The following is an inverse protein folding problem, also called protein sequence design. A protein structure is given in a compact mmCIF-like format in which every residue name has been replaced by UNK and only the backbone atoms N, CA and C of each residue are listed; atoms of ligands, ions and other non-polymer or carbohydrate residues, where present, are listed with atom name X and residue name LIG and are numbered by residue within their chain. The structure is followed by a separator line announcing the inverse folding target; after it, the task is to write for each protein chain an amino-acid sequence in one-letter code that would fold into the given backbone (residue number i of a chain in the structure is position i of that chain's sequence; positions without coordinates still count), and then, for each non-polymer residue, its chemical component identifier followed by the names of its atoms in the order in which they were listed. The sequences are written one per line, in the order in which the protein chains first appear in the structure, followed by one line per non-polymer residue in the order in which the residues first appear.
data_IF_253534261424
#
_entry.id   IF_253534261424
#
_cell.length_a   1.000
_cell.length_b   1.000
_cell.length_c   1.000
_cell.angle_alpha   90.00
_cell.angle_beta   90.00
_cell.angle_gamma   90.00
#
_symmetry.space_group_name_H-M   'P 1'
#
loop_
_entity.id
_entity.type
_entity.pdbx_description
1 polymer ?
#
# COMPACT_ATOMS: atom_id res chain seq x y z
N UNK A 1 48.73 -3.97 47.15
CA UNK A 1 48.87 -3.39 46.31
C UNK A 1 47.80 -4.30 45.63
N UNK A 2 46.60 -3.85 44.97
CA UNK A 2 45.55 -3.71 44.80
C UNK A 2 45.99 -3.30 43.48
N UNK A 3 45.92 -4.13 41.66
CA UNK A 3 46.19 -3.41 40.81
C UNK A 3 44.30 -3.71 40.29
N UNK A 4 43.85 -2.28 40.03
CA UNK A 4 42.74 -2.18 39.44
C UNK A 4 42.66 -2.05 38.11
N UNK A 5 42.27 -3.10 36.99
CA UNK A 5 42.35 -3.13 35.76
C UNK A 5 40.87 -1.84 35.13
N UNK A 6 41.78 -1.21 34.76
CA UNK A 6 40.65 0.04 34.20
C UNK A 6 40.22 -0.61 32.91
N UNK A 7 38.73 -0.88 32.71
CA UNK A 7 38.21 -1.46 31.25
C UNK A 7 37.94 -0.31 30.46
N UNK A 8 39.14 0.11 29.60
CA UNK A 8 38.54 0.86 28.62
C UNK A 8 38.01 0.75 27.14
N UNK A 9 36.64 0.51 27.81
CA UNK A 9 35.40 0.54 26.71
C UNK A 9 35.37 1.43 25.48
N UNK A 10 36.60 1.27 24.47
CA UNK A 10 36.44 1.62 23.51
C UNK A 10 35.08 1.73 22.89
N UNK A 11 34.15 2.84 22.73
CA UNK A 11 32.73 3.29 21.98
C UNK A 11 33.58 3.44 20.65
N UNK A 12 33.51 1.93 19.59
CA UNK A 12 33.42 2.26 18.45
C UNK A 12 32.19 3.04 17.69
N UNK A 13 31.91 4.39 17.44
CA UNK A 13 31.19 4.49 16.75
C UNK A 13 30.39 3.45 15.41
N UNK A 14 29.15 2.86 16.46
CA UNK A 14 28.20 2.14 15.32
C UNK A 14 28.16 2.47 13.91
N UNK A 15 28.89 2.85 12.82
CA UNK A 15 29.22 2.69 11.61
C UNK A 15 27.59 2.33 11.24
N UNK A 16 26.32 3.11 11.25
CA UNK A 16 25.13 3.18 10.97
C UNK A 16 25.30 2.87 9.43
N UNK A 17 25.46 1.59 8.56
CA UNK A 17 25.64 1.51 7.09
C UNK A 17 24.16 2.67 6.99
N UNK A 18 24.25 3.77 6.23
CA UNK A 18 23.26 4.85 5.37
C UNK A 18 22.89 4.04 4.46
N UNK A 19 21.67 3.65 4.46
CA UNK A 19 21.70 3.18 2.89
C UNK A 19 22.13 4.52 1.92
N UNK A 20 22.05 4.02 0.49
CA UNK A 20 21.40 4.67 -0.79
C UNK A 20 20.21 5.58 -0.31
N UNK A 21 19.79 6.41 -0.92
CA UNK A 21 18.92 7.59 -1.03
C UNK A 21 18.32 8.23 -2.51
N UNK A 22 17.36 8.68 -2.72
CA UNK A 22 17.17 9.64 -4.08
C UNK A 22 15.99 10.17 -3.15
N UNK A 23 16.14 11.39 -4.27
CA UNK A 23 15.00 11.96 -4.50
C UNK A 23 14.37 12.44 -6.24
N UNK A 24 13.30 11.97 -6.43
CA UNK A 24 12.38 11.59 -7.51
C UNK A 24 11.57 12.43 -7.76
N UNK A 25 11.23 13.20 -9.19
CA UNK A 25 10.04 13.99 -10.08
C UNK A 25 9.70 13.21 -10.82
N UNK A 26 8.33 12.86 -10.60
CA UNK A 26 7.41 12.18 -11.78
C UNK A 26 6.86 12.91 -12.73
N UNK A 27 7.17 13.41 -13.50
CA UNK A 27 6.27 14.67 -14.33
C UNK A 27 5.37 14.32 -15.84
N UNK A 28 4.39 14.60 -15.56
CA UNK A 28 3.18 14.22 -16.94
C UNK A 28 2.93 15.57 -17.83
N UNK A 29 3.11 15.43 -18.94
CA UNK A 29 2.23 16.34 -19.63
C UNK A 29 1.07 16.02 -20.44
N UNK A 30 0.30 16.85 -20.65
CA UNK A 30 -0.64 16.26 -21.70
C UNK A 30 -1.40 17.47 -22.32
N UNK A 31 -1.54 17.11 -23.74
CA UNK A 31 -1.41 17.99 -24.75
C UNK A 31 -2.99 17.41 -25.41
N UNK A 32 -4.11 18.51 -25.35
CA UNK A 32 -5.27 18.09 -26.12
C UNK A 32 -6.71 18.33 -25.40
N UNK A 33 -7.78 17.78 -25.65
CA UNK A 33 -8.98 17.90 -24.47
C UNK A 33 -9.18 17.08 -23.49
N UNK A 34 -8.72 17.71 -22.04
CA UNK A 34 -8.83 16.63 -20.93
C UNK A 34 -9.10 17.12 -19.82
N UNK A 35 -9.27 16.57 -18.68
CA UNK A 35 -10.16 16.74 -17.56
C UNK A 35 -8.78 16.98 -16.47
N UNK A 36 -7.53 16.55 -17.10
CA UNK A 36 -6.71 16.46 -15.70
C UNK A 36 -5.86 17.79 -16.17
N UNK A 37 -4.98 18.81 -14.75
CA UNK A 37 -4.26 19.61 -15.48
C UNK A 37 -3.34 19.02 -16.77
N UNK A 38 -2.87 20.41 -17.52
CA UNK A 38 -1.95 19.68 -18.52
C UNK A 38 -0.71 19.92 -18.23
N UNK A 39 0.00 20.05 -17.09
CA UNK A 39 1.17 19.40 -16.53
C UNK A 39 0.87 19.42 -14.99
N UNK A 40 1.69 18.22 -14.63
CA UNK A 40 1.44 18.10 -12.98
C UNK A 40 2.76 17.24 -12.55
N UNK A 41 3.71 17.06 -11.56
CA UNK A 41 4.45 16.39 -11.01
C UNK A 41 4.10 15.61 -9.67
N UNK A 42 4.31 15.07 -9.46
CA UNK A 42 5.06 13.91 -7.80
C UNK A 42 6.59 14.26 -7.56
N UNK A 43 6.34 14.66 -6.54
CA UNK A 43 7.77 15.13 -6.31
C UNK A 43 7.97 13.66 -5.16
N UNK A 44 8.76 12.51 -4.91
CA UNK A 44 9.10 11.82 -4.06
C UNK A 44 10.51 11.58 -3.33
N UNK A 45 10.62 11.26 -2.14
CA UNK A 45 12.24 10.90 -1.23
C UNK A 45 12.21 9.51 -1.29
N UNK A 46 12.99 8.65 -1.80
CA UNK A 46 12.86 7.18 -2.10
C UNK A 46 11.46 6.72 -2.48
N UNK A 47 10.78 5.89 -1.92
CA UNK A 47 8.96 5.51 -2.05
C UNK A 47 7.94 6.51 -1.37
N UNK A 48 8.58 7.45 -0.65
CA UNK A 48 7.41 8.57 -0.02
C UNK A 48 7.40 9.61 -0.37
N UNK A 49 6.09 9.95 -1.07
CA UNK A 49 5.11 11.13 -1.36
C UNK A 49 5.55 12.67 -0.96
N UNK A 50 6.46 13.36 -1.34
CA UNK A 50 6.49 14.46 -0.71
C UNK A 50 5.12 15.11 -1.19
N UNK A 51 5.05 15.68 -2.17
CA UNK A 51 4.16 16.63 -2.37
C UNK A 51 3.70 16.60 -4.61
N UNK A 52 2.70 17.21 -4.18
CA UNK A 52 2.13 17.18 -5.87
C UNK A 52 2.34 18.72 -6.41
N UNK A 53 2.53 18.76 -7.81
CA UNK A 53 2.19 20.13 -8.30
C UNK A 53 0.83 20.26 -9.76
N UNK A 54 0.53 20.49 -9.62
CA UNK A 54 -0.50 21.08 -11.02
C UNK A 54 -0.40 22.72 -11.80
N UNK A 55 -0.58 22.48 -12.74
CA UNK A 55 -0.53 23.54 -13.53
C UNK A 55 -1.80 24.32 -13.78
N UNK A 56 -2.93 24.04 -12.99
CA UNK A 56 -4.55 24.28 -12.93
C UNK A 56 -4.55 25.30 -11.80
N UNK A 57 -3.45 25.56 -11.07
CA UNK A 57 -3.34 26.28 -9.94
C UNK A 57 -1.75 26.87 -9.67
N UNK A 58 -0.96 26.31 -10.56
CA UNK A 58 0.63 26.14 -10.31
C UNK A 58 1.11 26.85 -9.38
N UNK A 59 0.35 25.10 -8.15
CA UNK A 59 0.80 25.66 -6.93
C UNK A 59 1.50 24.04 -6.63
N UNK A 60 2.68 23.68 -5.57
CA UNK A 60 3.18 22.56 -5.40
C UNK A 60 2.59 22.66 -3.44
N UNK A 61 1.76 21.42 -3.61
CA UNK A 61 1.12 20.93 -2.30
C UNK A 61 2.02 19.61 -1.81
N UNK A 62 2.64 20.27 -1.05
CA UNK A 62 3.24 18.99 0.12
C UNK A 62 1.98 18.00 0.90
N UNK A 63 2.70 16.90 0.85
CA UNK A 63 2.30 15.64 1.33
C UNK A 63 2.65 14.68 2.57
N UNK A 64 1.97 14.27 3.30
CA UNK A 64 1.95 13.71 3.89
C UNK A 64 2.46 14.02 5.37
N UNK A 65 1.77 15.44 5.78
CA UNK A 65 2.66 16.27 6.72
C UNK A 65 1.40 16.88 8.05
N UNK A 66 1.89 16.74 9.01
CA UNK A 66 0.88 17.44 10.10
C UNK A 66 1.20 18.87 10.56
N UNK A 67 2.63 19.73 10.30
CA UNK A 67 2.87 20.52 10.29
C UNK A 67 3.53 21.17 9.06
N UNK A 68 3.74 22.61 8.62
CA UNK A 68 4.20 23.27 7.87
C UNK A 68 5.63 23.26 7.80
N UNK A 69 6.09 23.06 9.12
CA UNK A 69 7.54 23.49 9.31
C UNK A 69 9.14 22.58 8.30
N UNK A 70 8.19 21.67 7.92
CA UNK A 70 8.95 20.47 7.29
C UNK A 70 9.28 20.77 5.52
N UNK A 71 8.97 21.65 4.70
CA UNK A 71 8.83 22.10 3.41
C UNK A 71 10.60 22.54 3.45
N UNK A 72 11.24 21.81 3.12
CA UNK A 72 12.48 22.65 2.94
C UNK A 72 13.34 23.17 1.94
N UNK A 73 12.09 23.15 0.86
CA UNK A 73 11.85 24.03 -1.01
C UNK A 73 12.24 24.55 -0.76
N UNK A 74 13.17 26.05 -1.70
CA UNK A 74 13.02 27.60 -1.59
C UNK A 74 11.48 27.55 -3.04
N UNK A 75 10.92 28.51 -2.28
CA UNK A 75 9.93 28.16 -3.52
C UNK A 75 10.39 29.05 -4.50
N UNK A 76 11.28 29.78 -4.72
CA UNK A 76 12.02 30.50 -5.79
C UNK A 76 12.59 29.73 -6.77
N UNK A 77 13.38 28.29 -6.35
CA UNK A 77 13.80 27.43 -7.29
C UNK A 77 12.66 26.56 -7.47
N UNK A 78 11.67 26.00 -6.86
CA UNK A 78 10.40 25.22 -7.38
C UNK A 78 9.84 25.95 -8.28
N UNK A 79 9.47 27.25 -8.25
CA UNK A 79 9.09 27.71 -9.64
C UNK A 79 9.82 27.54 -11.25
N UNK A 80 11.05 28.06 -10.50
CA UNK A 80 12.20 27.88 -11.51
C UNK A 80 12.39 26.54 -12.25
N UNK A 81 12.13 25.90 -11.74
CA UNK A 81 12.48 24.06 -11.61
C UNK A 81 11.14 23.69 -12.52
N UNK A 82 10.01 23.80 -12.29
CA UNK A 82 8.76 23.70 -12.59
C UNK A 82 8.23 24.88 -13.72
N UNK A 83 8.90 26.22 -13.99
CA UNK A 83 8.48 26.58 -15.23
C UNK A 83 9.59 26.02 -16.15
N UNK A 84 10.84 25.84 -16.08
CA UNK A 84 12.18 25.12 -16.60
C UNK A 84 11.23 23.41 -17.34
N UNK A 85 10.78 22.70 -16.71
CA UNK A 85 10.38 21.63 -17.00
C UNK A 85 9.09 21.33 -17.87
N UNK A 86 8.16 22.49 -18.00
CA UNK A 86 7.51 23.07 -18.89
C UNK A 86 7.40 23.50 -19.83
N UNK A 87 8.39 24.27 -19.82
CA UNK A 87 8.66 24.76 -21.05
C UNK A 87 9.39 23.61 -21.76
N UNK A 88 10.39 23.02 -21.20
CA UNK A 88 11.12 22.12 -21.88
C UNK A 88 9.92 20.55 -22.54
N UNK A 89 8.96 20.59 -21.82
CA UNK A 89 7.76 19.71 -22.67
C UNK A 89 7.61 20.40 -23.69
N UNK A 90 7.06 21.54 -23.35
CA UNK A 90 6.17 22.14 -24.81
C UNK A 90 7.18 22.06 -25.80
N UNK A 91 8.83 22.78 -25.61
CA UNK A 91 9.87 22.48 -26.73
C UNK A 91 10.11 20.96 -26.90
N UNK A 92 10.19 20.00 -26.80
CA UNK A 92 10.04 18.65 -27.33
C UNK A 92 8.69 18.40 -27.77
N UNK A 93 7.52 18.70 -27.04
CA UNK A 93 6.40 18.49 -28.52
C UNK A 93 6.82 19.10 -29.80
N UNK A 94 6.98 20.17 -29.46
CA UNK A 94 7.18 20.74 -30.72
C UNK A 94 8.06 20.13 -31.97
N UNK A 95 9.06 19.95 -31.22
CA UNK A 95 10.61 19.15 -32.40
C UNK A 95 10.44 18.12 -32.90
N UNK A 96 9.77 17.26 -31.61
CA UNK A 96 9.58 15.74 -31.70
C UNK A 96 8.46 15.05 -32.24
N UNK A 97 7.24 15.70 -32.15
CA UNK A 97 6.26 15.61 -32.44
C UNK A 97 5.43 16.81 -33.55
N UNK A 98 6.22 17.77 -34.38
CA UNK A 98 6.01 17.89 -34.86
C UNK A 98 4.68 19.11 -34.91
N UNK A 99 4.18 19.71 -33.43
CA UNK A 99 3.58 20.57 -33.23
C UNK A 99 2.01 19.94 -34.05
N UNK A 100 1.60 19.46 -34.48
CA UNK A 100 0.62 18.59 -35.77
C UNK A 100 -0.29 17.67 -34.70
N UNK A 101 -1.69 18.78 -34.28
CA UNK A 101 -2.62 18.05 -34.17
C UNK A 101 -3.10 17.40 -35.03
N UNK A 102 -3.16 16.27 -34.92
CA UNK A 102 -4.31 15.06 -35.11
C UNK A 102 -5.14 15.54 -34.27
N UNK A 103 -6.97 14.85 -33.75
CA UNK A 103 -7.45 15.17 -32.35
C UNK A 103 -7.03 14.13 -31.37
N UNK A 104 -5.98 13.44 -31.49
CA UNK A 104 -5.97 13.02 -30.79
C UNK A 104 -4.58 13.03 -29.21
N UNK A 105 -5.36 13.06 -27.99
CA UNK A 105 -4.72 13.40 -26.74
C UNK A 105 -3.26 12.62 -26.82
N UNK A 106 -2.69 13.60 -26.72
CA UNK A 106 -0.48 13.55 -26.49
C UNK A 106 -0.24 13.48 -25.22
N UNK A 107 0.78 12.73 -24.75
CA UNK A 107 1.08 11.78 -23.20
C UNK A 107 2.57 12.08 -23.08
N UNK A 108 3.02 12.84 -22.61
CA UNK A 108 4.35 13.15 -22.46
C UNK A 108 4.65 12.90 -20.74
N UNK A 109 5.79 12.03 -20.86
CA UNK A 109 6.23 11.80 -19.13
C UNK A 109 7.56 12.42 -19.31
N UNK A 110 8.41 12.55 -18.07
CA UNK A 110 9.43 12.65 -17.27
C UNK A 110 9.64 12.27 -15.98
N UNK A 111 10.57 11.26 -15.73
CA UNK A 111 11.15 10.73 -14.55
C UNK A 111 12.77 11.07 -14.57
N UNK A 112 12.65 12.20 -13.22
CA UNK A 112 13.95 12.94 -13.18
C UNK A 112 14.44 12.00 -11.90
N UNK A 113 15.44 12.02 -11.53
CA UNK A 113 16.27 11.22 -10.36
C UNK A 113 17.79 11.76 -10.03
N UNK A 114 18.00 12.16 -8.87
CA UNK A 114 19.26 12.29 -8.52
C UNK A 114 19.46 11.20 -6.77
N UNK A 115 20.71 10.75 -6.83
CA UNK A 115 20.98 9.85 -6.12
C UNK A 115 22.02 10.51 -5.03
N UNK A 116 21.60 9.74 -3.82
CA UNK A 116 22.63 10.02 -2.50
C UNK A 116 23.50 8.89 -2.47
N UNK A 117 24.81 8.36 -2.39
CA UNK A 117 25.08 7.28 -2.23
C UNK A 117 25.40 7.44 -0.82
N UNK A 118 25.66 6.07 -0.06
CA UNK A 118 25.42 5.39 0.98
C UNK A 118 26.71 5.96 1.86
N UNK A 119 27.75 6.74 1.47
CA UNK A 119 28.85 7.60 1.79
C UNK A 119 28.56 9.10 1.99
N UNK A 120 27.13 9.72 1.54
CA UNK A 120 26.41 10.69 1.40
C UNK A 120 27.08 11.54 0.42
N UNK A 121 28.12 11.01 -0.93
CA UNK A 121 28.39 11.38 -1.62
C UNK A 121 27.00 11.75 -3.27
N UNK A 122 27.30 12.44 -3.77
CA UNK A 122 26.32 12.71 -4.34
C UNK A 122 26.45 12.22 -5.76
N UNK A 123 25.48 11.17 -6.10
CA UNK A 123 25.60 9.64 -7.23
C UNK A 123 25.37 10.50 -8.08
N UNK A 124 24.91 9.75 -9.42
CA UNK A 124 24.11 10.17 -11.25
C UNK A 124 22.79 11.21 -10.51
N UNK A 125 22.74 11.86 -11.51
CA UNK A 125 21.31 12.15 -12.02
C UNK A 125 20.84 11.59 -13.36
N UNK A 126 19.75 11.23 -13.48
CA UNK A 126 19.27 10.20 -14.83
C UNK A 126 17.67 11.16 -15.17
N UNK A 127 17.54 11.86 -16.41
CA UNK A 127 15.92 12.18 -16.79
C UNK A 127 15.81 11.05 -17.88
N UNK A 128 14.63 10.78 -17.60
CA UNK A 128 13.72 9.67 -18.46
C UNK A 128 13.03 10.30 -19.09
N UNK A 129 12.58 10.47 -20.59
CA UNK A 129 11.53 10.75 -21.35
C UNK A 129 11.02 9.99 -21.60
N UNK A 130 9.79 9.92 -21.89
CA UNK A 130 8.71 8.57 -22.63
C UNK A 130 7.53 9.64 -23.56
N UNK A 131 6.88 9.26 -24.39
CA UNK A 131 5.71 9.71 -25.50
C UNK A 131 5.24 8.61 -25.41
N UNK A 132 3.55 8.68 -25.49
CA UNK A 132 2.74 7.72 -26.13
C UNK A 132 2.96 6.49 -24.74
N UNK A 133 3.39 6.22 -24.48
CA UNK A 133 3.77 5.22 -23.31
C UNK A 133 5.17 4.25 -23.59
N UNK A 134 5.83 5.15 -24.30
CA UNK A 134 7.20 4.77 -24.82
C UNK A 134 8.21 4.94 -24.58
N UNK A 135 9.61 4.63 -23.48
CA UNK A 135 10.90 5.60 -23.35
C UNK A 135 11.16 5.90 -24.99
N UNK A 136 11.44 7.54 -24.86
CA UNK A 136 11.81 8.04 -26.12
C UNK A 136 13.33 8.29 -25.72
N UNK A 137 13.99 8.54 -24.73
CA UNK A 137 14.74 8.70 -24.29
C UNK A 137 15.63 8.94 -23.12
N UNK A 138 17.03 9.42 -22.65
CA UNK A 138 17.55 9.10 -21.20
C UNK A 138 18.57 9.89 -21.47
N UNK A 139 19.03 10.93 -20.36
CA UNK A 139 20.11 11.14 -19.84
C UNK A 139 20.55 11.40 -18.86
N UNK A 140 21.79 10.96 -18.77
CA UNK A 140 22.66 11.06 -17.01
C UNK A 140 23.69 11.56 -17.39
N UNK A 141 23.66 12.60 -15.78
CA UNK A 141 24.64 13.23 -15.86
C UNK A 141 25.62 12.40 -14.38
N UNK A 142 26.71 12.15 -14.66
CA UNK A 142 27.77 11.67 -13.33
C UNK A 142 28.86 11.99 -13.29
N UNK A 143 29.70 12.63 -12.53
CA UNK A 143 30.67 13.08 -12.44
C UNK A 143 31.42 13.77 -13.28
N UNK A 144 30.94 15.07 -13.55
CA UNK A 144 31.00 16.11 -14.95
C UNK A 144 30.48 15.54 -16.08
N UNK A 145 30.50 14.05 -16.22
CA UNK A 145 30.18 13.66 -17.92
C UNK A 145 28.43 13.43 -18.40
N UNK A 146 27.91 13.68 -19.23
CA UNK A 146 26.97 13.48 -20.29
C UNK A 146 26.82 11.65 -20.99
N UNK A 147 25.78 11.58 -20.32
CA UNK A 147 25.87 10.51 -21.20
C UNK A 147 23.99 10.17 -21.71
N UNK A 148 23.79 10.06 -23.10
CA UNK A 148 22.81 10.55 -24.19
C UNK A 148 22.50 9.20 -24.64
N UNK A 149 21.03 8.39 -24.47
CA UNK A 149 20.64 7.81 -24.97
C UNK A 149 19.47 7.84 -25.71
N UNK A 150 19.02 7.87 -27.12
CA UNK A 150 17.66 8.40 -27.34
C UNK A 150 17.50 7.43 -28.65
N UNK A 151 16.07 7.02 -28.98
CA UNK A 151 15.15 6.72 -30.26
C UNK A 151 14.90 8.03 -31.15
N UNK A 152 15.49 8.49 -31.61
CA UNK A 152 15.05 10.03 -32.36
C UNK A 152 14.85 10.05 -34.12
N UNK A 153 13.26 10.00 -34.48
CA UNK A 153 13.31 10.11 -35.44
C UNK A 153 13.55 11.61 -36.05
N UNK A 154 14.07 12.42 -35.06
CA UNK A 154 14.44 13.69 -35.22
C UNK A 154 15.75 13.88 -35.89
N UNK A 155 16.22 14.60 -36.84
CA UNK A 155 18.03 15.02 -36.94
C UNK A 155 18.76 14.87 -35.82
N UNK A 156 20.06 14.49 -35.94
CA UNK A 156 21.27 15.01 -35.00
C UNK A 156 20.97 16.88 -34.65
N UNK A 157 21.43 17.29 -36.03
CA UNK A 157 21.47 18.57 -35.91
C UNK A 157 20.26 19.57 -35.78
N UNK A 158 18.95 19.48 -35.52
CA UNK A 158 18.09 19.76 -34.82
C UNK A 158 17.60 19.35 -33.42
N UNK A 159 18.14 18.43 -32.84
CA UNK A 159 18.83 17.87 -31.62
C UNK A 159 19.48 18.36 -30.96
N UNK A 160 20.50 18.52 -31.52
CA UNK A 160 21.85 19.34 -30.73
C UNK A 160 21.57 20.52 -29.59
N UNK A 161 21.01 21.39 -30.73
CA UNK A 161 20.72 22.32 -29.54
C UNK A 161 20.01 22.48 -28.41
N UNK A 162 18.64 21.93 -28.64
CA UNK A 162 17.93 20.74 -27.10
C UNK A 162 18.65 20.66 -26.65
N UNK A 163 19.38 19.39 -27.02
CA UNK A 163 20.16 18.66 -25.95
C UNK A 163 21.45 19.61 -25.16
N UNK A 164 21.91 20.18 -25.55
CA UNK A 164 22.77 21.27 -25.12
C UNK A 164 21.92 22.19 -23.93
N UNK A 165 21.08 22.64 -24.81
CA UNK A 165 20.26 23.47 -23.09
C UNK A 165 20.13 22.49 -22.26
N UNK A 166 19.37 21.04 -22.81
CA UNK A 166 19.03 20.18 -21.62
C UNK A 166 20.25 19.80 -20.14
N UNK A 167 21.50 19.91 -21.01
CA UNK A 167 22.44 19.71 -20.42
C UNK A 167 22.97 20.74 -19.31
N UNK A 168 22.69 21.59 -19.57
CA UNK A 168 23.56 23.03 -19.25
C UNK A 168 22.11 23.18 -17.65
N UNK A 169 21.21 22.88 -18.52
CA UNK A 169 20.08 23.15 -16.82
C UNK A 169 20.27 21.63 -15.87
N UNK A 170 20.53 20.71 -16.22
CA UNK A 170 21.22 19.73 -15.90
C UNK A 170 22.13 19.75 -14.95
N UNK A 171 23.45 20.54 -15.36
CA UNK A 171 24.22 20.59 -14.55
C UNK A 171 24.50 21.34 -13.68
N UNK A 172 23.73 22.88 -14.08
CA UNK A 172 23.93 24.10 -13.53
C UNK A 172 22.67 24.38 -12.58
N UNK A 173 21.68 23.79 -12.81
CA UNK A 173 19.87 24.06 -11.89
C UNK A 173 19.78 22.78 -11.70
N UNK A 174 19.01 21.92 -12.30
CA UNK A 174 18.74 20.47 -11.57
C UNK A 174 19.41 19.55 -10.48
N UNK A 175 20.67 19.45 -10.80
CA UNK A 175 21.46 18.76 -10.32
C UNK A 175 21.86 18.73 -8.68
N UNK A 176 22.23 20.57 -8.57
CA UNK A 176 22.19 21.08 -7.32
C UNK A 176 21.51 21.17 -6.40
N UNK A 177 20.08 21.68 -7.15
CA UNK A 177 18.70 21.56 -6.47
C UNK A 177 18.08 20.48 -5.91
N UNK A 178 18.65 19.38 -6.63
CA UNK A 178 18.01 17.93 -6.41
C UNK A 178 18.94 17.28 -5.31
N UNK A 179 19.95 17.26 -5.27
CA UNK A 179 21.15 17.04 -4.48
C UNK A 179 21.04 17.58 -2.95
N UNK A 180 20.76 19.19 -3.09
CA UNK A 180 20.48 20.14 -1.93
C UNK A 180 19.28 19.84 -1.21
N UNK A 181 18.10 19.21 -2.17
CA UNK A 181 16.96 19.65 -1.65
C UNK A 181 16.78 17.81 -1.05
N UNK A 182 17.67 16.78 -1.45
CA UNK A 182 17.85 15.65 -0.79
C UNK A 182 18.36 15.37 0.54
N UNK A 183 19.21 16.31 0.24
CA UNK A 183 20.17 16.07 1.75
C UNK A 183 19.00 16.85 2.86
N UNK A 184 18.40 17.94 2.62
CA UNK A 184 17.60 18.64 3.38
C UNK A 184 16.39 17.92 4.25
N UNK A 185 15.66 17.06 3.24
CA UNK A 185 14.73 15.83 3.34
C UNK A 185 15.21 15.18 4.38
N UNK A 186 16.62 14.40 4.09
CA UNK A 186 17.05 13.60 4.57
C UNK A 186 17.34 14.03 6.21
N UNK A 187 17.97 15.48 6.65
CA UNK A 187 17.90 15.67 7.99
C UNK A 187 16.35 16.17 8.82
N UNK A 188 15.54 16.45 8.20
CA UNK A 188 14.11 16.19 8.61
C UNK A 188 12.76 15.07 8.52
N UNK A 189 13.18 14.29 7.14
CA UNK A 189 12.36 13.16 7.53
C UNK A 189 13.36 11.56 7.22
N UNK A 190 14.88 11.86 7.84
CA UNK A 190 15.23 10.49 8.12
C UNK A 190 14.90 8.94 8.72
N UNK A 191 14.27 9.93 9.59
CA UNK A 191 13.55 8.45 10.63
C UNK A 191 12.19 7.78 9.77
N UNK A 192 11.85 8.46 8.81
CA UNK A 192 10.70 8.17 7.59
C UNK A 192 11.09 7.04 7.30
N UNK A 193 12.18 7.91 6.63
CA UNK A 193 12.64 6.91 5.00
C UNK A 193 13.57 5.68 5.97
N UNK A 194 14.21 5.59 6.58
CA UNK A 194 15.23 4.46 7.41
C UNK A 194 14.48 3.66 8.19
N UNK A 195 12.83 4.38 8.56
CA UNK A 195 12.34 2.52 9.15
C UNK A 195 12.43 1.64 8.81
N UNK A 196 12.46 0.84 9.75
CA UNK A 196 12.55 -0.40 9.15
C UNK A 196 11.16 -1.18 10.02
N UNK A 197 10.03 -1.66 9.24
CA UNK A 197 8.66 -2.35 9.55
C UNK A 197 9.16 -3.66 9.39
N UNK A 198 8.63 -4.34 10.13
CA UNK A 198 8.81 -6.44 9.79
C UNK A 198 7.77 -6.76 9.48
N UNK A 199 7.46 -7.25 8.29
CA UNK A 199 6.34 -7.79 7.82
C UNK A 199 5.58 -8.80 8.86
N UNK A 200 4.30 -9.06 8.59
CA UNK A 200 3.58 -9.60 8.87
C UNK A 200 3.23 -10.92 8.37
N UNK A 201 3.37 -11.92 8.37
CA UNK A 201 3.13 -13.25 7.56
C UNK A 201 1.74 -14.01 7.76
N UNK A 202 1.65 -14.32 6.98
CA UNK A 202 0.45 -15.47 6.76
C UNK A 202 0.71 -16.38 5.61
N UNK A 203 0.54 -18.10 6.10
CA UNK A 203 0.58 -18.82 5.15
C UNK A 203 -0.83 -19.12 5.31
N UNK A 204 -1.79 -19.52 4.18
CA UNK A 204 -3.38 -19.44 4.15
C UNK A 204 -3.67 -20.83 2.91
N UNK A 205 -4.00 -21.65 3.63
CA UNK A 205 -4.96 -22.67 2.39
C UNK A 205 -6.07 -22.54 3.03
N UNK A 206 -7.12 -21.91 1.63
CA UNK A 206 -8.06 -22.10 1.63
C UNK A 206 -8.66 -22.81 0.49
N UNK A 207 -9.52 -23.86 1.36
CA UNK A 207 -10.56 -24.90 0.36
C UNK A 207 -11.30 -23.85 -1.25
N UNK A 208 -11.34 -24.67 -2.09
CA UNK A 208 -12.91 -24.28 -3.09
C UNK A 208 -13.77 -24.98 -3.27
N UNK A 209 -14.46 -24.37 -3.84
CA UNK A 209 -15.84 -24.98 -3.93
C UNK A 209 -15.78 -26.48 -5.06
N UNK A 210 -15.05 -26.37 -5.87
CA UNK A 210 -14.62 -27.52 -6.96
C UNK A 210 -13.91 -28.93 -6.45
N UNK A 211 -13.34 -28.29 -5.40
CA UNK A 211 -12.73 -29.38 -4.37
C UNK A 211 -10.96 -29.23 -4.08
N UNK A 212 -10.65 -28.56 -4.61
CA UNK A 212 -9.22 -27.87 -4.60
C UNK A 212 -8.87 -27.23 -3.38
N UNK A 213 -7.61 -26.30 -3.62
CA UNK A 213 -7.75 -25.58 -2.00
C UNK A 213 -6.73 -24.80 -3.02
N UNK A 214 -6.66 -23.40 -2.55
CA UNK A 214 -5.66 -22.46 -2.70
C UNK A 214 -4.77 -21.99 -1.73
N UNK A 215 -3.53 -22.53 -1.73
CA UNK A 215 -2.05 -21.75 -0.51
C UNK A 215 -1.64 -20.61 -1.04
N UNK A 216 -2.15 -19.67 -0.01
CA UNK A 216 -1.30 -18.13 -0.19
C UNK A 216 -0.19 -17.82 0.98
N UNK A 217 0.86 -17.44 0.50
CA UNK A 217 1.60 -17.10 1.32
C UNK A 217 1.77 -14.97 1.36
N UNK A 218 0.98 -14.63 2.21
CA UNK A 218 0.95 -13.23 2.52
C UNK A 218 1.78 -12.49 3.46
N UNK A 219 2.67 -11.59 2.64
CA UNK A 219 3.20 -10.59 3.76
C UNK A 219 2.62 -9.40 3.60
N UNK A 220 2.55 -8.23 4.43
CA UNK A 220 1.59 -6.87 4.60
C UNK A 220 2.14 -6.49 5.95
N UNK A 221 2.58 -4.88 5.80
CA UNK A 221 2.49 -4.02 6.88
C UNK A 221 4.39 -3.88 7.11
N UNK A 222 4.97 -4.05 6.13
CA UNK A 222 6.14 -3.71 6.01
C UNK A 222 7.18 -2.72 5.08
N UNK A 223 8.23 -2.37 5.95
CA UNK A 223 8.73 -1.53 4.96
C UNK A 223 10.49 -1.61 5.13
N UNK A 224 11.45 -1.15 4.33
CA UNK A 224 11.11 -0.60 2.69
C UNK A 224 9.90 -1.37 1.96
N UNK A 225 10.08 -0.75 0.60
CA UNK A 225 9.14 -2.11 -0.33
C UNK A 225 9.84 -3.18 -0.72
N UNK A 226 11.06 -3.10 -0.66
CA UNK A 226 11.77 -4.31 -1.07
C UNK A 226 11.70 -5.53 -0.35
N UNK A 227 10.97 -6.49 -0.67
CA UNK A 227 10.71 -8.13 -0.56
C UNK A 227 10.97 -9.01 -1.02
N UNK A 228 11.99 -9.96 -0.69
CA UNK A 228 11.08 -11.35 -1.53
C UNK A 228 10.84 -12.26 -0.61
N UNK A 229 9.32 -13.04 -1.91
CA UNK A 229 8.95 -13.79 -0.91
C UNK A 229 8.88 -15.26 -1.90
N UNK A 230 9.17 -16.00 -1.66
CA UNK A 230 8.99 -17.48 -1.99
C UNK A 230 8.30 -18.83 -1.55
N UNK A 231 7.34 -19.16 -2.62
CA UNK A 231 6.30 -20.12 -1.81
C UNK A 231 7.47 -21.86 -1.97
N UNK A 232 7.35 -22.44 -0.67
CA UNK A 232 7.75 -23.81 -1.45
C UNK A 232 7.22 -25.14 -1.44
N UNK A 233 6.98 -26.05 -2.64
CA UNK A 233 6.50 -27.61 -2.45
C UNK A 233 7.41 -28.68 -1.98
N UNK A 234 7.11 -29.31 -0.30
CA UNK A 234 8.48 -30.04 -0.39
C UNK A 234 9.82 -29.52 -0.51
N UNK A 235 9.97 -28.21 0.12
CA UNK A 235 11.41 -27.85 0.27
C UNK A 235 11.90 -27.32 -0.66
N UNK A 236 11.43 -27.51 -2.20
CA UNK A 236 11.30 -26.63 -3.60
C UNK A 236 10.60 -26.00 -3.75
N UNK A 237 11.48 -24.70 -4.72
CA UNK A 237 10.70 -23.51 -4.80
C UNK A 237 9.51 -23.62 -5.95
N UNK A 238 8.81 -23.35 -5.54
CA UNK A 238 7.46 -23.25 -6.62
C UNK A 238 7.53 -22.16 -7.23
N UNK A 239 7.42 -22.58 -9.38
CA UNK A 239 7.74 -21.72 -10.18
C UNK A 239 7.11 -20.92 -10.41
N UNK A 240 7.13 -19.77 -10.93
CA UNK A 240 6.96 -18.67 -11.07
C UNK A 240 5.34 -18.95 -12.25
N UNK A 241 5.22 -20.07 -12.92
CA UNK A 241 4.23 -19.83 -14.07
C UNK A 241 3.40 -20.39 -13.18
N UNK A 242 3.49 -21.53 -11.90
CA UNK A 242 2.36 -21.98 -11.28
C UNK A 242 1.43 -21.26 -10.65
N UNK A 243 2.61 -20.09 -10.05
CA UNK A 243 2.26 -19.27 -8.77
C UNK A 243 1.23 -17.44 -9.44
N UNK A 244 0.31 -17.51 -8.66
CA UNK A 244 -0.55 -16.33 -9.15
C UNK A 244 -0.38 -15.17 -8.07
N UNK A 245 -0.68 -13.71 -8.18
CA UNK A 245 -0.15 -12.96 -7.73
C UNK A 245 1.63 -12.53 -8.03
N UNK A 246 1.64 -11.72 -6.76
CA UNK A 246 3.23 -11.72 -6.53
C UNK A 246 3.38 -9.84 -6.67
N UNK A 247 2.87 -9.82 -6.77
CA UNK A 247 2.52 -8.09 -7.20
C UNK A 247 2.68 -6.91 -5.69
N UNK A 248 3.48 -6.21 -5.77
CA UNK A 248 3.64 -5.11 -4.13
C UNK A 248 2.56 -4.25 -4.19
N UNK A 249 1.89 -4.24 -3.45
CA UNK A 249 0.68 -3.21 -2.97
C UNK A 249 0.87 -2.57 -2.21
N UNK A 250 0.93 -1.09 -2.00
CA UNK A 250 0.78 -0.31 -1.03
C UNK A 250 -0.86 -0.45 0.03
N UNK A 251 -0.30 -0.07 1.46
CA UNK A 251 -1.27 0.06 1.98
C UNK A 251 -1.58 1.76 2.48
N UNK A 252 -2.51 1.31 3.05
CA UNK A 252 -2.58 3.12 3.31
C UNK A 252 -2.03 3.79 4.73
N UNK A 253 -1.32 3.24 5.50
CA UNK A 253 -0.22 3.62 6.30
C UNK A 253 0.97 3.73 5.81
N UNK A 254 1.21 3.92 4.75
CA UNK A 254 2.73 3.92 4.10
C UNK A 254 3.98 2.51 4.10
N UNK A 255 2.91 0.96 4.24
CA UNK A 255 3.51 -0.02 4.50
C UNK A 255 3.04 -0.33 3.03
N UNK A 256 3.73 -1.80 2.85
CA UNK A 256 3.85 -2.65 1.53
C UNK A 256 2.88 -4.13 2.04
N UNK A 257 2.23 -4.74 0.92
CA UNK A 257 1.78 -6.26 0.70
C UNK A 257 2.39 -6.27 -0.15
N UNK A 258 2.65 -8.07 -0.20
CA UNK A 258 2.09 -9.36 -0.71
C UNK A 258 2.25 -10.25 -0.90
N UNK A 259 1.19 -11.17 -1.58
CA UNK A 259 0.61 -12.07 -1.90
C UNK A 259 0.88 -13.15 -3.27
N UNK A 260 1.62 -14.45 -2.67
CA UNK A 260 1.89 -15.37 -3.84
C UNK A 260 1.04 -16.33 -3.59
N UNK A 261 0.49 -17.22 -4.80
CA UNK A 261 -0.77 -18.15 -4.32
C UNK A 261 -0.72 -18.82 -5.33
N UNK A 262 -0.82 -20.40 -4.83
CA UNK A 262 -0.57 -21.67 -5.78
C UNK A 262 -2.12 -22.27 -5.59
N UNK A 263 -2.62 -22.92 -6.97
CA UNK A 263 -3.36 -23.96 -6.53
C UNK A 263 -3.11 -24.99 -6.55
N UNK A 264 -3.98 -26.14 -5.75
CA UNK A 264 -4.08 -27.37 -5.19
C UNK A 264 -4.74 -27.93 -5.59
N UNK A 265 -4.53 -29.57 -6.29
CA UNK A 265 -5.97 -30.32 -6.01
C UNK A 265 -6.37 -31.13 -5.16
N UNK A 266 -7.62 -31.39 -4.48
CA UNK A 266 -7.90 -32.20 -3.43
C UNK A 266 -7.02 -33.65 -3.04
N UNK A 267 -6.06 -33.67 -4.25
CA UNK A 267 -4.99 -35.11 -3.84
C UNK A 267 -3.57 -35.10 -3.21
N UNK A 268 -3.51 -33.45 -3.43
CA UNK A 268 -2.10 -33.07 -2.92
C UNK A 268 -2.01 -33.31 -1.59
N UNK A 269 -0.89 -33.73 -1.47
CA UNK A 269 -0.47 -34.04 0.10
C UNK A 269 0.92 -33.81 0.31
N UNK A 270 1.68 -32.75 -0.71
CA UNK A 270 2.66 -32.16 -0.05
C UNK A 270 3.01 -30.98 0.87
N UNK A 271 3.76 -31.12 1.47
CA UNK A 271 3.74 -29.88 2.46
C UNK A 271 4.51 -28.60 1.79
N UNK A 272 3.51 -27.21 2.04
CA UNK A 272 3.99 -25.91 1.97
C UNK A 272 4.81 -25.26 2.99
N UNK A 273 5.66 -24.51 2.74
CA UNK A 273 6.12 -23.42 3.38
C UNK A 273 6.70 -21.98 2.80
N UNK A 274 7.00 -21.46 3.50
CA UNK A 274 7.12 -20.03 2.53
C UNK A 274 8.25 -19.18 3.54
N UNK A 275 9.07 -18.64 2.59
CA UNK A 275 10.29 -17.52 2.85
C UNK A 275 9.88 -16.50 2.61
N UNK A 276 10.35 -15.56 3.48
CA UNK A 276 10.81 -14.41 3.35
C UNK A 276 12.12 -13.94 3.79
N UNK A 277 12.49 -12.96 2.54
CA UNK A 277 13.90 -12.08 2.70
C UNK A 277 13.34 -10.50 2.92
N UNK A 278 13.95 -9.41 3.70
CA UNK A 278 13.66 -7.99 3.91
C UNK A 278 14.12 -7.78 4.65
N UNK A 279 14.40 -6.00 4.54
CA UNK A 279 15.61 -5.51 4.96
C UNK A 279 15.40 -4.98 6.90
N UNK A 280 14.57 -5.59 7.11
CA UNK A 280 13.81 -5.04 8.23
C UNK A 280 14.00 -6.53 9.02
N UNK A 281 14.33 -7.98 8.46
CA UNK A 281 14.82 -9.03 9.03
C UNK A 281 16.32 -9.23 9.68
N UNK A 282 16.46 -9.41 11.00
CA UNK A 282 18.23 -9.98 10.86
C UNK A 282 18.14 -11.24 9.87
N UNK A 283 17.72 -11.85 9.91
CA UNK A 283 17.56 -13.07 9.18
C UNK A 283 16.51 -13.69 8.12
N UNK A 284 16.91 -14.52 7.35
CA UNK A 284 15.26 -15.21 6.04
C UNK A 284 14.36 -15.68 7.22
N UNK A 285 13.34 -15.42 7.22
CA UNK A 285 12.52 -16.03 7.96
C UNK A 285 11.49 -16.88 7.27
N UNK A 286 11.33 -18.33 7.78
CA UNK A 286 11.04 -19.72 7.16
C UNK A 286 10.04 -19.78 8.11
N UNK A 287 8.90 -19.87 7.61
CA UNK A 287 7.60 -20.09 8.29
C UNK A 287 6.66 -21.01 7.72
N UNK A 288 6.62 -22.29 8.73
CA UNK A 288 5.79 -23.52 8.31
C UNK A 288 4.41 -22.96 8.40
N UNK A 289 3.61 -24.14 7.29
CA UNK A 289 2.22 -23.94 7.77
C UNK A 289 1.35 -24.18 8.62
N UNK A 290 1.23 -22.79 9.70
CA UNK A 290 0.65 -22.86 10.81
C UNK A 290 -1.06 -23.07 10.61
N UNK A 291 -1.66 -24.12 10.93
CA UNK A 291 -3.14 -23.32 10.92
C UNK A 291 -3.70 -22.51 11.54
N UNK A 292 -3.62 -21.37 10.80
CA UNK A 292 -5.28 -20.30 11.74
C UNK A 292 -6.43 -21.15 11.56
N UNK A 293 -6.88 -22.01 11.68
CA UNK A 293 -8.10 -22.38 11.79
C UNK A 293 -9.20 -21.62 12.25
N UNK A 294 -9.46 -20.40 11.21
CA UNK A 294 -10.65 -19.51 11.04
C UNK A 294 -11.66 -20.65 10.54
N UNK A 295 -11.94 -21.25 11.63
CA UNK A 295 -13.03 -22.66 11.15
C UNK A 295 -14.63 -21.23 10.58
N UNK A 296 -15.30 -21.36 10.28
CA UNK A 296 -16.52 -20.32 9.96
C UNK A 296 -17.42 -20.67 10.78
N UNK A 297 -17.03 -21.97 11.25
CA UNK A 297 -18.65 -22.53 11.43
C UNK A 297 -18.36 -22.50 13.56
N UNK A 298 -17.61 -22.19 13.94
CA UNK A 298 -17.39 -22.25 15.57
C UNK A 298 -18.21 -21.24 16.02
N UNK A 299 -19.24 -20.23 15.22
CA UNK A 299 -19.81 -19.05 15.78
C UNK A 299 -21.46 -19.89 15.56
N UNK A 300 -21.54 -20.39 15.11
CA UNK A 300 -22.91 -20.80 14.36
C UNK A 300 -24.04 -21.91 14.90
N UNK A 301 -22.69 -23.02 15.14
CA UNK A 301 -23.18 -24.12 16.00
C UNK A 301 -24.35 -23.84 17.32
N UNK A 302 -23.30 -22.85 18.37
CA UNK A 302 -23.88 -22.35 19.33
C UNK A 302 -25.07 -21.77 19.49
N UNK A 303 -25.10 -20.72 18.50
CA UNK A 303 -26.38 -19.94 18.48
C UNK A 303 -27.36 -20.76 17.92
N UNK A 304 -27.07 -21.45 17.03
CA UNK A 304 -28.33 -21.99 16.55
C UNK A 304 -29.42 -23.12 17.66
N UNK A 305 -28.65 -23.94 18.58
CA UNK A 305 -28.53 -24.58 19.64
C UNK A 305 -29.28 -23.50 20.94
N UNK A 306 -28.61 -22.66 21.28
CA UNK A 306 -29.58 -21.63 22.22
C UNK A 306 -30.64 -21.43 21.50
N UNK A 307 -30.80 -21.00 19.85
CA UNK A 307 -32.32 -20.52 19.85
C UNK A 307 -32.93 -21.26 19.92
N UNK A 308 -32.92 -22.60 19.28
CA UNK A 308 -33.42 -24.01 19.51
C UNK A 308 -34.25 -24.26 20.86
N UNK A 309 -33.03 -24.14 21.81
CA UNK A 309 -33.45 -24.23 23.06
C UNK A 309 -34.72 -23.76 23.86
N UNK A 310 -34.33 -22.52 23.64
CA UNK A 310 -35.05 -21.06 23.67
C UNK A 310 -36.42 -21.31 23.36
N UNK A 311 -36.79 -21.67 22.10
CA UNK A 311 -37.75 -21.70 21.10
C UNK A 311 -38.76 -23.07 21.82
N UNK A 312 -38.23 -24.30 22.37
CA UNK A 312 -38.20 -25.19 23.12
C UNK A 312 -38.84 -24.45 24.46
N UNK A 313 -38.55 -23.88 25.55
CA UNK A 313 -38.64 -23.53 26.80
C UNK A 313 -39.81 -22.63 26.70
N UNK A 314 -39.78 -21.58 25.56
CA UNK A 314 -40.81 -20.37 25.31
C UNK A 314 -41.95 -21.40 25.10
N UNK A 315 -42.12 -22.80 24.12
CA UNK A 315 -43.32 -23.16 23.51
C UNK A 315 -43.83 -24.25 24.71
N UNK A 316 -42.92 -24.69 25.56
CA UNK A 316 -43.79 -25.46 26.37
C UNK A 316 -43.92 -24.68 27.67
N UNK A 317 -43.78 -23.16 28.04
CA UNK A 317 -44.14 -22.31 28.97
C UNK A 317 -45.32 -22.18 28.34
N UNK A 318 -45.65 -21.78 27.34
CA UNK A 318 -46.83 -21.06 26.79
C UNK A 318 -48.31 -22.40 26.57
N UNK A 319 -47.43 -23.53 26.51
CA UNK A 319 -48.62 -24.81 26.20
C UNK A 319 -49.33 -24.73 28.07
N UNK A 320 -48.21 -24.84 28.55
CA UNK A 320 -48.37 -25.15 30.18
C UNK A 320 -48.99 -23.68 30.17
N UNK A 321 -49.23 -23.11 30.35
CA UNK A 321 -49.75 -21.59 30.62
C UNK A 321 -50.93 -21.85 30.44
N UNK A 322 -50.97 -22.10 28.87
CA UNK A 322 -53.03 -22.12 28.28
C UNK A 322 -53.68 -23.18 29.04
N UNK A 323 -52.76 -24.39 28.83
CA UNK A 323 -53.50 -25.51 29.56
C UNK A 323 -54.09 -25.03 31.33
N UNK A 324 -52.82 -24.33 31.96
CA UNK A 324 -53.42 -23.83 33.38
C UNK A 324 -54.37 -22.72 33.06
N UNK A 325 -54.54 -21.93 32.35
CA UNK A 325 -55.20 -20.66 32.09
C UNK A 325 -56.85 -21.55 32.06
N UNK A 326 -56.80 -22.50 31.05
CA UNK A 326 -58.36 -23.33 30.74
C UNK A 326 -58.45 -24.20 31.84
N UNK A 327 -57.72 -24.71 32.91
CA UNK A 327 -58.08 -25.28 34.25
C UNK A 327 -59.13 -24.36 34.66
N UNK A 328 -58.35 -23.15 35.26
CA UNK A 328 -58.90 -22.08 36.36
C UNK A 328 -59.93 -21.55 35.23
N UNK A 329 -60.39 -21.57 33.99
CA UNK A 329 -61.69 -21.33 33.40
C UNK A 329 -62.68 -22.12 33.67
N UNK A 330 -62.22 -23.30 33.97
CA UNK A 330 -62.84 -24.48 34.16
C UNK A 330 -63.17 -24.61 35.44
N UNK A 331 -62.84 -24.33 36.59
CA UNK A 331 -62.73 -23.90 38.00
C UNK A 331 -63.46 -22.68 37.94
N UNK A 332 -63.64 -21.76 37.79
CA UNK A 332 -64.24 -20.54 37.48
C UNK A 332 -66.29 -20.91 37.63
N UNK A 333 -65.91 -21.71 36.26
CA UNK A 333 -67.34 -22.09 35.27
C UNK A 333 -68.00 -22.65 36.32
N UNK A 334 -67.18 -23.79 37.40
CA UNK A 334 -67.76 -24.81 38.12
C UNK A 334 -68.17 -24.12 39.73
N UNK A 335 -67.39 -23.55 40.00
CA UNK A 335 -68.11 -22.47 40.85
C UNK A 335 -69.50 -21.30 40.97
N UNK A 336 -69.36 -20.77 39.67
CA UNK A 336 -70.48 -19.89 39.49
C UNK A 336 -71.91 -20.72 39.02
N UNK A 337 -71.69 -22.46 39.17
CA UNK A 337 -72.88 -23.14 39.21
C UNK A 337 -72.90 -23.45 40.67
N UNK A 338 -71.86 -23.38 41.20
CA UNK A 338 -72.49 -23.69 42.69
C UNK A 338 -72.78 -22.70 43.55
N UNK A 339 -72.63 -20.87 43.08
CA UNK A 339 -72.77 -20.00 43.65
C UNK A 339 -74.29 -19.74 43.21
N UNK A 340 -74.71 -20.09 41.83
CA UNK A 340 -76.38 -19.56 41.50
C UNK A 340 -76.95 -20.59 42.39
N UNK A 341 -76.91 -21.92 42.34
CA UNK A 341 -77.53 -22.87 43.60
C UNK A 341 -77.43 -22.08 45.05
N UNK A 342 -76.90 -21.01 45.22
CA UNK A 342 -77.14 -20.66 46.92
C UNK A 342 -78.37 -19.61 47.04
N UNK A 343 -78.22 -18.99 45.38
CA UNK A 343 -78.95 -17.48 45.78
C UNK A 343 -80.27 -17.40 45.67
N UNK A 344 -80.98 -18.94 45.17
CA UNK A 344 -82.31 -19.25 44.97
C UNK A 344 -83.51 -19.58 46.35
N UNK A 345 -82.61 -20.10 47.48
CA UNK A 345 -83.03 -20.54 48.89
C UNK A 345 -83.34 -19.58 49.76
N UNK A 346 -83.33 -18.32 49.11
CA UNK A 346 -83.69 -16.92 49.92
C UNK A 346 -84.13 -15.74 49.83
N UNK A 347 -85.17 -16.03 49.06
CA UNK A 347 -86.59 -14.66 48.32
C UNK A 347 -87.48 -15.81 48.09
N UNK A 348 -87.81 -16.40 49.25
CA UNK A 348 -89.34 -17.25 50.00
C UNK A 348 -90.10 -17.56 50.87
N UNK A 349 -89.16 -16.66 51.53
CA UNK A 349 -89.72 -16.74 53.60
C UNK A 349 -90.06 -15.55 53.63
N UNK A 350 -91.43 -14.57 53.14
CA UNK A 350 -91.91 -13.68 53.86
C UNK A 350 -93.62 -13.13 52.67
N UNK A 351 -93.94 -13.87 53.09
CA UNK A 351 -95.31 -13.74 52.84
C UNK A 351 -96.33 -14.54 52.82
#
# INVERSE_FOLDING_TARGET
MAITLILLVLFVPAVTSKGSHSLSLHATYIKGNTLFPEYSYTLMLDDVVLGLFNSKTWTYVPRGNTTDEDNVIDPQHLHTVSKNMYDDFVERWIVMDGGNLTGSLQVHQKMVLCELLNNDKPGQMMTRSASKGLTTDELRYLDGKFYYQGTSYVTQQELEPYLELSKFFHENVYYPACINTLKNYLKKRGNQVNRKVKPRFKLIQKAKLDGGSRVSCLATGFYPRHINLTLFRDGQPVSDHEITGGDLLPNGDGTYQMRKSLEISRADTHTYTCSVTHLSLDNKLDIDLEFDHSEPFKSLIPSVLIVLALVLVFGTGLIIYKCRRRRAVIASIKNDYSSACTSEENMDAAS
#
